data_IF_452880391794
#
_entry.id   IF_452880391794
#
_cell.length_a   1.000
_cell.length_b   1.000
_cell.length_c   1.000
_cell.angle_alpha   90.00
_cell.angle_beta   90.00
_cell.angle_gamma   90.00
#
_symmetry.space_group_name_H-M   'P 1'
#
loop_
_entity.id
_entity.type
_entity.pdbx_description
1 polymer ?
#
# COMPACT_ATOMS: atom_id res chain seq x y z
N UNK A 1 16.54 -25.02 -14.51
CA UNK A 1 16.62 -23.55 -14.87
C UNK A 1 15.52 -22.66 -15.54
N UNK A 2 14.57 -22.57 -15.13
CA UNK A 2 13.59 -21.73 -15.98
C UNK A 2 13.97 -20.35 -15.60
N UNK A 3 14.83 -19.83 -16.81
CA UNK A 3 14.78 -18.15 -16.47
C UNK A 3 13.57 -17.78 -16.81
N UNK A 4 13.00 -17.09 -15.85
CA UNK A 4 12.03 -16.43 -15.98
C UNK A 4 12.62 -15.44 -17.07
N UNK A 5 11.98 -15.30 -18.22
CA UNK A 5 11.75 -14.30 -19.17
C UNK A 5 10.25 -13.38 -18.72
N UNK A 6 10.75 -12.32 -18.11
CA UNK A 6 10.26 -11.46 -17.82
C UNK A 6 9.54 -10.98 -19.14
N UNK A 7 8.26 -11.00 -18.56
CA UNK A 7 7.19 -10.37 -19.76
C UNK A 7 7.41 -9.24 -20.65
N UNK A 8 7.65 -9.19 -22.19
CA UNK A 8 8.05 -8.32 -23.38
C UNK A 8 7.20 -7.25 -23.24
N UNK A 9 5.92 -7.79 -23.18
CA UNK A 9 5.09 -6.50 -22.78
C UNK A 9 4.63 -5.88 -21.76
N UNK A 10 5.48 -6.43 -20.47
CA UNK A 10 5.20 -5.43 -19.32
C UNK A 10 6.61 -4.88 -19.32
N UNK A 11 7.20 -5.00 -19.80
CA UNK A 11 9.14 -4.42 -19.79
C UNK A 11 8.72 -3.79 -20.99
N UNK A 12 7.76 -3.67 -21.94
CA UNK A 12 7.49 -2.15 -23.11
C UNK A 12 6.97 -1.41 -21.98
N UNK A 13 5.51 -1.71 -21.38
CA UNK A 13 4.88 -0.68 -20.61
C UNK A 13 5.75 0.29 -19.81
N UNK A 14 6.80 -0.64 -19.06
CA UNK A 14 7.50 -0.19 -18.40
C UNK A 14 8.56 1.14 -18.62
N UNK A 15 9.16 0.70 -20.00
CA UNK A 15 9.60 1.75 -20.90
C UNK A 15 9.04 3.18 -21.02
N UNK A 16 7.62 2.96 -21.21
CA UNK A 16 7.14 4.06 -21.40
C UNK A 16 6.43 4.66 -19.98
N UNK A 17 6.14 3.53 -19.04
CA UNK A 17 5.94 4.64 -18.06
C UNK A 17 6.93 5.48 -17.61
N UNK A 18 8.15 4.90 -17.18
CA UNK A 18 9.33 5.21 -16.90
C UNK A 18 9.80 6.91 -17.60
N UNK A 19 9.14 7.12 -19.08
CA UNK A 19 9.47 8.20 -19.75
C UNK A 19 8.88 9.33 -18.55
N UNK A 20 7.32 8.93 -17.78
CA UNK A 20 6.65 10.17 -17.22
C UNK A 20 7.40 10.64 -15.89
N UNK A 21 6.94 12.11 -15.49
CA UNK A 21 7.48 12.25 -14.28
C UNK A 21 7.06 11.23 -12.73
N UNK A 22 8.52 11.06 -11.89
CA UNK A 22 8.50 10.07 -11.20
C UNK A 22 8.75 10.87 -9.62
N UNK A 23 7.83 11.48 -8.84
CA UNK A 23 8.35 11.88 -8.06
C UNK A 23 8.67 10.82 -6.59
N UNK A 24 8.50 9.75 -6.80
CA UNK A 24 9.48 8.66 -5.89
C UNK A 24 11.00 8.77 -6.33
N UNK A 25 11.39 9.04 -7.47
CA UNK A 25 12.89 8.96 -7.73
C UNK A 25 13.46 10.86 -8.06
N UNK A 26 12.86 11.97 -7.62
CA UNK A 26 12.95 13.22 -7.77
C UNK A 26 12.84 14.23 -6.23
N UNK A 27 13.49 14.71 -6.52
CA UNK A 27 13.05 16.50 -5.04
C UNK A 27 11.92 16.04 -5.43
N UNK A 28 10.47 16.54 -4.19
CA UNK A 28 9.32 16.68 -4.28
C UNK A 28 8.78 17.74 -4.28
N UNK A 29 9.28 19.02 -4.39
CA UNK A 29 9.17 20.69 -4.01
C UNK A 29 8.76 21.31 -5.06
N UNK A 30 8.44 20.81 -6.21
CA UNK A 30 7.47 20.75 -7.58
C UNK A 30 6.30 19.72 -7.46
N UNK A 31 6.07 19.13 -6.78
CA UNK A 31 5.46 17.75 -6.69
C UNK A 31 3.47 19.05 -6.73
N UNK A 32 2.85 18.53 -7.80
CA UNK A 32 1.57 18.92 -8.01
C UNK A 32 0.83 18.83 -6.90
N UNK A 33 -0.31 19.94 -6.74
CA UNK A 33 -1.62 20.00 -5.91
C UNK A 33 -2.89 19.45 -6.67
N UNK A 34 -3.09 19.01 -7.61
CA UNK A 34 -3.88 19.14 -7.59
C UNK A 34 -4.57 17.31 -8.11
N UNK A 35 -5.59 16.81 -7.83
CA UNK A 35 -6.43 15.56 -8.64
C UNK A 35 -7.23 15.39 -9.82
N UNK A 36 -7.11 16.78 -10.38
CA UNK A 36 -7.31 16.37 -12.39
C UNK A 36 -6.87 15.83 -13.12
N UNK A 37 -5.74 15.33 -12.86
CA UNK A 37 -5.01 14.51 -13.80
C UNK A 37 -5.61 12.93 -13.86
N UNK A 38 -5.94 12.75 -12.71
CA UNK A 38 -5.89 11.48 -11.97
C UNK A 38 -7.42 11.02 -12.55
N UNK A 39 -8.39 11.60 -12.06
CA UNK A 39 -9.99 12.37 -12.26
C UNK A 39 -9.78 11.75 -14.31
N UNK A 40 -9.57 12.45 -14.88
CA UNK A 40 -9.57 12.60 -16.13
C UNK A 40 -8.93 11.17 -16.62
N UNK A 41 -7.94 10.56 -16.24
CA UNK A 41 -7.29 9.68 -16.45
C UNK A 41 -8.64 8.06 -15.89
N UNK A 42 -9.29 8.51 -14.78
CA UNK A 42 -10.24 7.14 -14.53
C UNK A 42 -11.51 7.65 -15.01
N UNK A 43 -11.77 8.64 -15.55
CA UNK A 43 -13.43 9.13 -16.43
C UNK A 43 -13.04 8.23 -17.98
N UNK A 44 -11.67 8.23 -18.27
CA UNK A 44 -11.62 8.03 -19.87
C UNK A 44 -11.61 6.13 -19.78
N UNK A 45 -11.39 5.70 -18.49
CA UNK A 45 -11.01 4.23 -18.21
C UNK A 45 -12.56 3.55 -17.72
N UNK A 46 -13.85 4.71 -17.40
CA UNK A 46 -14.87 3.94 -17.17
C UNK A 46 -14.86 4.07 -15.13
N UNK A 47 -14.14 5.28 -15.03
CA UNK A 47 -14.45 5.31 -13.37
C UNK A 47 -14.41 4.23 -12.53
N UNK A 48 -13.23 3.11 -12.75
CA UNK A 48 -13.41 1.92 -12.54
C UNK A 48 -13.00 1.68 -10.62
N UNK A 49 -12.67 2.69 -9.88
CA UNK A 49 -12.79 3.34 -8.66
C UNK A 49 -14.36 2.77 -8.09
N UNK A 50 -15.49 3.52 -8.72
CA UNK A 50 -16.79 2.75 -8.95
C UNK A 50 -17.20 1.61 -8.63
N UNK A 51 -16.78 0.46 -8.64
CA UNK A 51 -17.29 -0.72 -8.65
C UNK A 51 -16.87 -1.64 -8.08
N UNK A 52 -16.36 -0.89 -6.76
CA UNK A 52 -15.78 -1.48 -5.25
C UNK A 52 -16.06 -0.94 -4.26
N UNK A 53 -16.32 -1.66 -2.78
CA UNK A 53 -15.88 -0.35 -2.01
C UNK A 53 -14.51 -0.61 -1.17
N UNK A 54 -13.99 0.58 -0.27
CA UNK A 54 -13.05 1.14 -0.40
C UNK A 54 -12.58 0.83 1.18
N UNK A 55 -11.55 0.92 1.56
CA UNK A 55 -10.51 1.28 3.00
C UNK A 55 -9.52 1.48 2.13
N UNK A 56 -9.21 3.10 2.86
CA UNK A 56 -8.45 4.04 2.84
C UNK A 56 -7.13 4.53 3.58
N UNK A 57 -5.96 4.06 3.09
CA UNK A 57 -5.06 3.95 4.96
C UNK A 57 -3.81 5.13 4.26
N UNK A 58 -3.92 6.34 5.07
CA UNK A 58 -2.78 6.83 5.18
C UNK A 58 -1.95 6.87 6.44
N UNK A 59 -0.75 7.63 6.25
CA UNK A 59 0.32 7.21 7.54
C UNK A 59 1.30 7.66 7.82
N UNK A 60 2.30 7.84 8.76
CA UNK A 60 3.31 7.99 8.25
C UNK A 60 4.13 6.66 8.05
N UNK A 61 4.12 5.78 9.41
CA UNK A 61 5.00 4.59 9.37
C UNK A 61 4.00 3.50 8.94
N UNK A 62 3.83 2.49 9.14
CA UNK A 62 2.85 0.48 9.10
C UNK A 62 1.60 0.95 8.25
N UNK A 63 1.24 1.57 7.10
CA UNK A 63 0.64 2.12 6.50
C UNK A 63 0.55 0.24 5.67
N UNK A 64 1.35 0.22 4.80
CA UNK A 64 1.44 -1.44 3.82
C UNK A 64 1.16 -2.15 4.94
N UNK A 65 1.58 -2.81 6.02
CA UNK A 65 1.24 -3.85 7.03
C UNK A 65 -0.03 -3.47 7.53
N UNK A 66 -1.03 -2.76 7.83
CA UNK A 66 -2.16 -2.36 8.25
C UNK A 66 -2.69 -2.72 7.04
N UNK A 67 -2.50 -2.37 5.97
CA UNK A 67 -3.43 -2.60 4.68
C UNK A 67 -3.11 -4.52 4.09
N UNK A 68 -2.57 -4.91 4.71
CA UNK A 68 -1.93 -6.32 4.58
C UNK A 68 -2.95 -7.28 5.54
N UNK A 69 -3.13 -6.59 6.99
CA UNK A 69 -3.66 -7.10 7.87
C UNK A 69 -5.39 -6.94 7.46
N UNK A 70 -5.99 -5.95 7.02
CA UNK A 70 -7.06 -5.93 6.38
C UNK A 70 -7.65 -6.79 5.71
N UNK A 71 -6.39 -6.62 4.31
CA UNK A 71 -6.66 -7.54 3.16
C UNK A 71 -6.94 -8.90 3.65
N UNK A 72 -6.00 -9.64 4.74
CA UNK A 72 -6.23 -11.00 5.04
C UNK A 72 -7.67 -10.73 5.69
N UNK A 73 -7.80 -9.86 7.45
CA UNK A 73 -9.33 -10.31 7.79
C UNK A 73 -10.32 -10.32 6.45
N UNK A 74 -10.36 -9.56 5.28
CA UNK A 74 -11.60 -9.53 4.44
C UNK A 74 -11.39 -10.31 4.01
N UNK A 75 -10.48 -11.06 3.49
CA UNK A 75 -10.45 -12.39 2.37
C UNK A 75 -10.76 -13.53 3.35
N UNK A 76 -10.54 -13.71 4.61
CA UNK A 76 -10.91 -14.71 5.61
C UNK A 76 -12.29 -14.71 5.93
N UNK A 77 -12.87 -13.38 6.16
CA UNK A 77 -14.44 -13.31 5.96
C UNK A 77 -14.80 -13.46 4.12
N UNK A 78 -14.36 -14.18 3.37
CA UNK A 78 -14.94 -14.79 2.03
C UNK A 78 -15.06 -13.78 1.00
N UNK A 79 -14.35 -12.25 1.20
CA UNK A 79 -14.56 -11.58 0.10
C UNK A 79 -13.25 -11.76 -0.83
N UNK A 80 -13.85 -11.14 -2.20
CA UNK A 80 -12.52 -10.78 -3.23
C UNK A 80 -11.87 -9.20 -2.45
N UNK A 81 -10.73 -9.43 -2.54
CA UNK A 81 -10.04 -8.16 -2.17
C UNK A 81 -8.39 -7.78 -2.70
N UNK A 82 -8.60 -6.91 -3.52
CA UNK A 82 -7.48 -6.46 -4.23
C UNK A 82 -6.55 -5.17 -2.45
N UNK A 83 -5.51 -5.14 -2.95
CA UNK A 83 -4.57 -4.66 -2.09
C UNK A 83 -3.75 -3.77 -2.95
N UNK A 84 -3.72 -2.16 -3.07
CA UNK A 84 -2.67 -0.97 -3.73
C UNK A 84 -1.58 -0.77 -2.42
N UNK A 85 -0.02 -1.04 -3.11
CA UNK A 85 0.59 -0.85 -2.07
C UNK A 85 2.00 0.15 -2.75
N UNK A 86 2.59 0.86 -1.87
CA UNK A 86 3.95 1.60 -2.33
C UNK A 86 4.97 1.57 -1.21
N UNK A 87 5.88 2.09 -1.48
CA UNK A 87 6.76 1.54 -2.58
C UNK A 87 6.67 -0.14 -2.71
N UNK A 88 7.41 -0.80 -4.10
CA UNK A 88 7.79 -2.27 -4.27
C UNK A 88 9.20 -2.81 -3.57
N UNK A 89 9.53 -3.90 -3.21
CA UNK A 89 10.62 -3.98 -3.26
C UNK A 89 11.27 -4.48 -4.28
N UNK A 90 11.16 -6.08 -4.69
CA UNK A 90 11.42 -6.61 -5.80
C UNK A 90 11.22 -6.38 -7.08
N UNK A 91 9.79 -6.46 -7.48
CA UNK A 91 8.99 -6.31 -8.55
C UNK A 91 8.12 -5.43 -8.09
N UNK A 92 7.60 -5.01 -9.80
CA UNK A 92 6.47 -3.77 -9.57
C UNK A 92 4.85 -4.32 -9.43
N UNK A 93 4.83 -5.28 -9.65
CA UNK A 93 3.40 -6.28 -9.26
C UNK A 93 3.55 -6.77 -8.08
N UNK A 94 4.52 -6.29 -7.17
CA UNK A 94 4.14 -6.75 -5.78
C UNK A 94 3.10 -5.45 -5.64
N UNK A 95 3.24 -4.05 -5.65
CA UNK A 95 2.32 -3.18 -5.95
C UNK A 95 1.15 -3.55 -5.81
N UNK A 96 0.18 -4.11 -6.62
CA UNK A 96 -1.21 -4.45 -6.57
C UNK A 96 -1.25 -6.30 -6.54
N UNK A 97 -1.96 -6.45 -5.61
CA UNK A 97 -2.51 -8.10 -5.14
C UNK A 97 -3.92 -7.94 -5.33
N UNK A 98 -4.05 -9.46 -5.17
CA UNK A 98 -5.36 -9.93 -5.47
C UNK A 98 -5.65 -10.82 -4.43
N UNK A 99 -6.46 -11.43 -3.41
CA UNK A 99 -6.04 -11.94 -2.24
C UNK A 99 -5.00 -12.65 -1.91
N UNK A 100 -3.90 -11.21 -1.56
CA UNK A 100 -2.90 -11.39 -1.33
C UNK A 100 -2.03 -12.03 -2.11
N UNK A 101 -1.84 -12.26 -2.90
CA UNK A 101 -0.91 -12.33 -4.57
C UNK A 101 -0.92 -10.93 -5.09
N UNK A 102 0.81 -10.97 -5.60
CA UNK A 102 0.91 -10.20 -6.73
C UNK A 102 0.23 -10.41 -7.83
N UNK A 103 -0.21 -9.41 -8.82
CA UNK A 103 -1.17 -9.81 -10.10
C UNK A 103 0.19 -10.37 -10.95
N UNK A 104 -0.39 -11.23 -12.16
CA UNK A 104 0.60 -11.60 -12.68
C UNK A 104 0.85 -10.51 -13.68
N UNK A 105 2.59 -10.60 -14.65
CA UNK A 105 3.05 -9.33 -15.17
C UNK A 105 2.15 -8.93 -16.54
N UNK A 106 1.33 -10.21 -17.07
CA UNK A 106 0.32 -9.97 -18.26
C UNK A 106 -0.69 -8.59 -17.86
N UNK A 107 -1.27 -9.27 -16.79
CA UNK A 107 -2.19 -8.73 -16.32
C UNK A 107 -2.16 -7.57 -16.34
N UNK A 108 -1.09 -6.88 -15.11
CA UNK A 108 -0.55 -5.43 -15.03
C UNK A 108 0.08 -5.08 -16.76
N UNK A 109 0.59 -5.42 -17.51
CA UNK A 109 0.89 -4.91 -18.61
C UNK A 109 -0.45 -4.39 -19.53
N UNK A 110 -1.78 -5.41 -19.27
CA UNK A 110 -2.81 -4.85 -20.29
C UNK A 110 -3.31 -3.47 -19.38
N UNK A 111 -3.51 -3.96 -17.86
CA UNK A 111 -3.36 -2.40 -17.34
C UNK A 111 -2.93 -1.42 -17.73
N UNK A 112 -1.60 -1.15 -17.29
CA UNK A 112 -0.53 -0.27 -18.07
C UNK A 112 -1.17 0.10 -19.41
N UNK A 113 -1.24 -0.50 -20.13
CA UNK A 113 -1.22 -0.54 -21.50
C UNK A 113 -2.57 0.50 -22.01
N UNK A 114 -3.95 0.09 -21.23
CA UNK A 114 -4.99 0.99 -21.28
C UNK A 114 -4.75 2.54 -20.66
N UNK A 115 -3.90 2.29 -19.50
CA UNK A 115 -4.22 3.91 -18.54
C UNK A 115 -2.78 4.75 -19.60
N UNK A 116 -1.99 4.22 -20.38
CA UNK A 116 -0.91 4.98 -21.20
C UNK A 116 -1.91 5.27 -22.59
N UNK A 117 -2.52 4.19 -23.28
CA UNK A 117 -3.40 4.72 -23.90
C UNK A 117 -4.26 5.65 -23.38
N UNK A 118 -5.17 5.61 -22.65
CA UNK A 118 -5.71 6.78 -22.28
C UNK A 118 -5.00 8.34 -21.78
N UNK A 119 -3.94 8.09 -21.08
CA UNK A 119 -2.87 8.81 -21.82
C UNK A 119 -2.54 10.05 -22.43
N UNK A 120 -2.21 8.85 -23.60
CA UNK A 120 -1.96 9.49 -24.93
C UNK A 120 -3.57 10.28 -25.31
N UNK A 121 -4.34 9.99 -25.45
CA UNK A 121 -5.55 10.48 -25.45
C UNK A 121 -6.06 11.70 -24.83
N UNK A 122 -5.73 11.75 -23.98
CA UNK A 122 -5.65 12.74 -22.86
C UNK A 122 -4.44 13.87 -23.46
N UNK A 123 -3.70 13.95 -23.98
CA UNK A 123 -2.19 14.26 -24.45
C UNK A 123 -2.79 15.27 -26.24
N UNK A 124 -3.56 14.19 -26.71
CA UNK A 124 -3.93 14.50 -27.88
C UNK A 124 -4.68 15.64 -27.82
N UNK A 125 -6.11 15.22 -26.87
CA UNK A 125 -7.01 16.14 -26.38
C UNK A 125 -6.58 17.45 -25.87
N UNK A 126 -5.46 17.53 -25.23
CA UNK A 126 -5.19 18.81 -24.39
C UNK A 126 -6.32 18.80 -22.92
N UNK A 127 -6.22 17.75 -22.81
CA UNK A 127 -7.29 17.19 -21.57
C UNK A 127 -6.35 17.44 -19.96
N UNK A 128 -6.88 17.67 -18.62
CA UNK A 128 -5.80 17.46 -17.46
C UNK A 128 -5.57 16.26 -17.54
N UNK A 129 -5.31 15.13 -17.99
CA UNK A 129 -5.22 14.15 -17.77
C UNK A 129 -3.53 14.01 -18.87
N UNK A 130 -3.24 14.51 -19.67
CA UNK A 130 -1.86 14.85 -19.78
C UNK A 130 -0.90 15.52 -19.53
N UNK A 131 -1.26 15.40 -18.00
CA UNK A 131 -0.36 16.01 -16.63
C UNK A 131 0.02 14.88 -16.17
N UNK A 132 -0.79 13.61 -16.39
CA UNK A 132 -0.60 12.75 -15.12
C UNK A 132 1.14 12.37 -15.03
N UNK A 133 1.26 11.98 -14.03
CA UNK A 133 2.49 10.95 -12.95
C UNK A 133 2.92 9.63 -13.25
N UNK A 134 4.21 9.22 -13.23
CA UNK A 134 4.28 7.93 -13.18
C UNK A 134 3.41 7.45 -12.17
N UNK A 135 3.12 7.80 -11.32
CA UNK A 135 2.10 7.51 -10.04
C UNK A 135 0.90 7.47 -10.28
N UNK A 136 -0.27 7.97 -11.13
CA UNK A 136 -0.96 8.55 -11.58
C UNK A 136 -1.38 7.07 -12.83
N UNK A 137 -0.90 6.82 -13.69
CA UNK A 137 -1.17 5.91 -14.39
C UNK A 137 -0.82 4.36 -13.48
N UNK A 138 0.21 4.31 -12.78
CA UNK A 138 0.13 2.88 -11.88
C UNK A 138 -1.01 3.10 -11.11
N UNK A 139 -1.40 3.43 -10.67
CA UNK A 139 -2.42 4.07 -9.44
C UNK A 139 -4.07 3.62 -10.19
N UNK A 140 -4.18 4.44 -11.50
CA UNK A 140 -5.51 3.89 -12.45
C UNK A 140 -5.58 2.29 -12.91
N UNK A 141 -4.00 1.95 -12.94
CA UNK A 141 -3.94 1.05 -13.81
C UNK A 141 -4.36 0.02 -12.49
N UNK A 142 -3.97 0.16 -11.01
CA UNK A 142 -4.42 -1.13 -9.77
C UNK A 142 -6.05 -0.43 -9.99
N UNK A 143 -6.40 0.40 -10.04
CA UNK A 143 -7.98 0.18 -10.10
C UNK A 143 -8.73 -0.16 -10.76
N UNK A 144 -8.54 0.14 -12.33
CA UNK A 144 -8.23 -1.23 -12.99
C UNK A 144 -8.31 -2.54 -13.12
N UNK A 145 -7.72 -3.38 -12.87
CA UNK A 145 -7.32 -4.48 -12.33
C UNK A 145 -8.55 -4.93 -11.80
N UNK A 146 -8.20 -3.71 -10.36
CA UNK A 146 -9.80 -4.66 -9.16
C UNK A 146 -11.00 -4.55 -9.61
N UNK A 147 -11.16 -3.60 -10.77
CA UNK A 147 -12.84 -3.49 -11.28
C UNK A 147 -12.84 -4.74 -12.19
N UNK A 148 -11.70 -5.33 -13.02
CA UNK A 148 -11.78 -6.07 -14.16
C UNK A 148 -12.07 -7.33 -13.17
N UNK A 149 -11.47 -7.81 -12.29
CA UNK A 149 -10.99 -8.73 -11.41
C UNK A 149 -12.39 -8.92 -10.60
N UNK A 150 -13.18 -8.42 -10.22
CA UNK A 150 -14.67 -8.02 -9.60
C UNK A 150 -14.32 -8.13 -8.18
N UNK A 151 -13.07 -7.69 -7.43
CA UNK A 151 -12.97 -7.36 -6.27
C UNK A 151 -14.11 -6.54 -6.10
N UNK A 152 -14.32 -7.23 -4.22
CA UNK A 152 -15.37 -6.30 -3.57
C UNK A 152 -15.30 -5.03 -3.00
N UNK A 153 -13.52 -5.42 -2.14
CA UNK A 153 -13.38 -4.45 -1.44
C UNK A 153 -11.98 -4.37 -1.95
N UNK A 154 -11.16 -3.01 -2.05
CA UNK A 154 -9.85 -2.25 -2.42
C UNK A 154 -9.52 -2.03 -1.06
N UNK A 155 -8.29 -2.58 -0.72
CA UNK A 155 -7.66 -2.06 0.17
C UNK A 155 -6.24 -1.09 -0.13
N UNK A 156 -6.68 0.53 -0.03
CA UNK A 156 -5.50 1.36 -0.91
C UNK A 156 -4.49 2.50 0.26
N UNK A 157 -2.93 1.62 -0.22
CA UNK A 157 -2.68 2.62 0.29
C UNK A 157 -2.40 3.91 -0.26
N UNK A 158 -2.02 4.72 0.38
CA UNK A 158 -1.59 6.49 -0.05
C UNK A 158 -0.14 6.58 -0.37
N UNK A 159 0.59 7.15 -1.12
CA UNK A 159 2.06 7.37 -1.51
C UNK A 159 2.39 8.38 -0.62
N UNK A 160 1.82 9.46 -0.96
CA UNK A 160 2.74 10.74 0.25
C UNK A 160 1.60 11.30 0.65
N UNK A 161 1.35 11.95 1.45
CA UNK A 161 0.63 12.71 2.08
C UNK A 161 -0.92 12.01 2.17
N UNK A 162 -1.75 12.70 1.56
CA UNK A 162 -3.13 12.16 1.06
C UNK A 162 -4.59 13.03 0.53
N UNK A 163 -4.36 14.19 0.80
CA UNK A 163 -4.86 14.89 0.25
C UNK A 163 -5.07 15.02 -1.15
N UNK A 164 -3.94 15.39 -1.41
CA UNK A 164 -3.59 15.29 -3.72
C UNK A 164 -2.85 14.00 -3.84
N UNK A 165 -2.80 12.66 -3.08
CA UNK A 165 -2.58 11.51 -3.63
C UNK A 165 -2.81 11.05 -4.54
N UNK A 166 -2.80 10.13 -5.41
CA UNK A 166 -3.51 9.82 -6.34
C UNK A 166 -4.62 9.04 -5.98
N UNK A 167 -4.34 8.34 -4.89
CA UNK A 167 -5.14 7.26 -4.92
C UNK A 167 -6.52 7.94 -4.27
N UNK A 168 -6.49 9.88 -3.78
CA UNK A 168 -7.93 10.13 -3.22
C UNK A 168 -8.65 10.63 -4.10
N UNK A 169 -8.59 10.26 -4.94
CA UNK A 169 -10.12 10.46 -6.12
C UNK A 169 -11.33 9.31 -5.57
N UNK A 170 -11.40 8.68 -4.65
CA UNK A 170 -12.29 7.97 -4.23
C UNK A 170 -12.90 8.07 -3.22
N UNK A 171 -14.40 7.31 -3.10
CA UNK A 171 -15.05 7.08 -1.78
C UNK A 171 -15.23 6.48 -1.32
N UNK A 172 -14.51 6.16 -0.08
CA UNK A 172 -13.95 5.37 1.00
C UNK A 172 -14.92 5.21 1.82
N UNK A 173 -15.52 3.66 2.46
CA UNK A 173 -15.78 3.60 3.67
C UNK A 173 -15.35 3.67 4.64
N UNK A 174 -14.15 3.52 4.94
CA UNK A 174 -13.50 3.65 6.28
C UNK A 174 -11.94 4.58 5.67
N UNK A 175 -11.30 5.40 6.85
CA UNK A 175 -10.11 5.98 6.27
C UNK A 175 -9.59 5.77 7.39
N UNK A 176 -8.48 5.05 7.48
CA UNK A 176 -7.67 4.63 8.56
C UNK A 176 -6.22 5.52 8.24
N UNK A 177 -5.90 6.60 9.64
CA UNK A 177 -4.85 6.87 9.64
C UNK A 177 -3.78 6.27 10.95
N UNK A 178 -2.66 6.37 10.15
CA UNK A 178 -2.21 5.06 11.30
C UNK A 178 -0.99 5.67 12.38
N UNK A 179 0.02 6.41 12.31
CA UNK A 179 0.75 7.10 12.97
C UNK A 179 1.24 8.12 12.47
N UNK A 180 1.38 9.63 12.81
CA UNK A 180 1.85 10.74 12.20
C UNK A 180 3.36 11.24 13.18
N UNK A 181 4.20 10.96 12.40
CA UNK A 181 5.43 11.88 12.79
C UNK A 181 6.01 12.62 11.53
N UNK A 182 7.45 13.54 11.75
CA UNK A 182 7.98 14.10 11.00
C UNK A 182 8.57 13.60 9.84
N UNK A 183 7.59 13.72 8.37
CA UNK A 183 8.27 12.80 7.59
C UNK A 183 7.89 14.43 6.29
N UNK A 184 8.52 14.33 5.47
CA UNK A 184 8.52 14.96 3.93
C UNK A 184 8.20 16.62 4.15
N UNK A 185 8.90 17.05 5.40
CA UNK A 185 8.04 18.45 5.73
C UNK A 185 8.64 19.23 4.88
N UNK A 186 9.49 19.39 3.67
CA UNK A 186 9.34 20.36 2.84
C UNK A 186 8.19 20.20 1.87
N UNK A 187 6.77 19.19 2.23
CA UNK A 187 5.57 19.18 0.71
C UNK A 187 4.93 19.42 1.84
N UNK A 188 4.88 18.66 3.10
CA UNK A 188 3.74 18.15 4.42
C UNK A 188 3.48 18.86 5.21
N UNK A 189 4.94 19.89 5.14
CA UNK A 189 4.64 20.80 6.45
C UNK A 189 6.01 20.77 7.72
N UNK A 190 5.79 21.60 8.69
CA UNK A 190 7.16 21.35 9.62
C UNK A 190 6.54 21.48 11.10
N UNK A 191 5.20 20.53 10.92
CA UNK A 191 4.36 20.07 11.99
C UNK A 191 3.51 19.01 11.83
N UNK A 192 3.54 17.96 12.81
CA UNK A 192 2.84 16.94 13.20
C UNK A 192 1.49 17.41 12.77
N UNK A 193 0.74 18.44 13.07
CA UNK A 193 -0.70 19.09 12.91
C UNK A 193 -0.73 19.27 11.13
N UNK A 194 0.31 19.73 10.95
CA UNK A 194 0.43 20.21 9.26
C UNK A 194 0.39 18.87 8.43
N UNK A 195 0.88 17.78 8.70
CA UNK A 195 1.22 16.66 8.03
C UNK A 195 0.04 15.43 8.30
N UNK A 196 -1.13 15.80 9.45
CA UNK A 196 -1.99 15.12 9.92
C UNK A 196 -3.19 16.19 9.14
N UNK A 197 -2.86 17.42 8.64
CA UNK A 197 -4.23 17.84 7.92
C UNK A 197 -3.86 17.13 6.81
N UNK A 198 -2.80 16.69 6.12
CA UNK A 198 -2.68 16.66 4.53
C UNK A 198 -3.30 14.87 4.52
N UNK A 199 -2.72 14.27 5.35
CA UNK A 199 -3.66 12.71 5.91
C UNK A 199 -4.40 12.67 5.92
N UNK A 200 -5.33 13.28 6.90
CA UNK A 200 -6.64 13.52 6.76
C UNK A 200 -7.62 13.98 5.79
N UNK A 201 -6.31 13.92 4.37
CA UNK A 201 -7.62 14.60 3.36
C UNK A 201 -8.07 13.40 2.65
N UNK A 202 -7.99 12.22 3.28
CA UNK A 202 -8.30 10.49 2.49
C UNK A 202 -9.52 10.56 3.08
N UNK A 203 -9.88 11.26 4.35
CA UNK A 203 -11.51 11.22 5.21
C UNK A 203 -12.59 11.89 4.03
N UNK A 204 -13.58 11.09 3.91
CA UNK A 204 -14.16 11.18 2.90
C UNK A 204 -15.81 11.45 3.96
N UNK A 205 -16.93 12.45 3.35
CA UNK A 205 -17.98 12.38 4.43
C UNK A 205 -19.11 11.00 4.08
N UNK A 206 -19.18 10.61 5.67
CA UNK A 206 -20.03 9.12 5.27
C UNK A 206 -18.98 8.06 5.85
N UNK A 207 -17.74 8.28 5.96
CA UNK A 207 -16.63 7.36 6.23
C UNK A 207 -16.67 6.93 7.70
N UNK A 208 -16.38 6.24 8.61
CA UNK A 208 -15.71 5.64 9.20
C UNK A 208 -14.29 6.20 9.54
N UNK A 209 -13.75 7.18 10.54
CA UNK A 209 -12.43 6.72 10.61
C UNK A 209 -11.50 5.92 11.86
N UNK A 210 -10.50 5.31 11.98
CA UNK A 210 -9.86 4.64 12.51
C UNK A 210 -8.71 5.47 12.62
N UNK A 211 -8.14 5.09 13.62
CA UNK A 211 -6.61 5.97 14.54
C UNK A 211 -6.41 5.59 16.08
N UNK A 212 -5.18 5.61 15.96
CA UNK A 212 -4.63 5.54 17.35
C UNK A 212 -4.11 7.04 17.99
N UNK A 213 -4.61 8.04 17.39
CA UNK A 213 -3.84 9.40 17.48
C UNK A 213 -4.69 10.10 18.76
N UNK A 214 -4.16 9.82 19.70
CA UNK A 214 -4.99 10.85 21.26
C UNK A 214 -5.50 12.15 20.35
N UNK A 215 -6.89 12.54 20.98
CA UNK A 215 -7.83 13.32 20.43
C UNK A 215 -6.63 14.55 21.21
N UNK A 216 -6.18 14.49 22.91
CA UNK A 216 -5.21 15.60 22.92
C UNK A 216 -4.42 15.74 22.30
N UNK A 217 -3.72 15.14 21.38
CA UNK A 217 -2.45 14.74 20.58
C UNK A 217 -2.51 16.09 19.12
N UNK A 218 -1.50 17.11 19.11
CA UNK A 218 -2.06 17.79 18.11
C UNK A 218 -2.64 17.41 16.52
N UNK A 219 -2.02 16.16 16.24
CA UNK A 219 -2.17 15.25 15.05
C UNK A 219 -3.40 14.95 15.34
N UNK A 220 -4.04 14.05 16.65
CA UNK A 220 -5.20 13.56 16.67
C UNK A 220 -5.84 14.78 16.92
N UNK A 221 -5.89 15.97 17.12
CA UNK A 221 -6.88 16.88 17.12
C UNK A 221 -7.35 17.53 15.47
N UNK A 222 -6.71 17.52 15.04
CA UNK A 222 -6.60 17.76 13.50
C UNK A 222 -7.63 16.37 12.70
N UNK A 223 -7.62 15.11 13.05
CA UNK A 223 -8.26 14.07 12.30
C UNK A 223 -9.35 13.93 12.99
N UNK A 224 -9.46 14.57 14.50
CA UNK A 224 -11.19 14.81 15.27
C UNK A 224 -11.93 15.86 14.19
N UNK A 225 -11.10 17.15 14.44
CA UNK A 225 -11.45 18.41 13.89
C UNK A 225 -12.53 17.98 12.34
N UNK A 226 -11.17 17.20 11.16
CA UNK A 226 -11.98 16.98 10.10
C UNK A 226 -12.65 15.92 10.28
N UNK A 227 -12.90 14.99 10.65
CA UNK A 227 -13.75 14.19 10.98
C UNK A 227 -15.03 14.51 11.50
N UNK A 228 -14.91 15.77 12.37
CA UNK A 228 -16.39 15.96 12.48
C UNK A 228 -16.90 17.22 11.56
N UNK A 229 -16.18 18.09 10.99
CA UNK A 229 -16.34 19.03 9.93
C UNK A 229 -17.01 17.84 8.51
N UNK A 230 -16.88 16.72 8.65
CA UNK A 230 -17.45 16.00 7.49
C UNK A 230 -18.81 15.02 8.05
N UNK A 231 -18.95 15.45 9.35
CA UNK A 231 -20.12 14.11 10.30
C UNK A 231 -19.71 12.39 10.12
N UNK A 232 -18.19 12.31 10.32
CA UNK A 232 -17.46 11.25 10.18
C UNK A 232 -17.40 10.95 12.13
N UNK A 233 -17.79 9.53 12.04
CA UNK A 233 -17.76 9.06 13.59
C UNK A 233 -15.80 8.32 13.51
N UNK A 234 -15.13 8.54 14.44
CA UNK A 234 -14.10 8.63 15.12
C UNK A 234 -13.90 7.53 15.99
N UNK A 235 -13.04 5.77 15.28
CA UNK A 235 -12.76 5.00 16.27
C UNK A 235 -11.42 4.79 16.52
N UNK A 236 -11.02 4.99 17.97
CA UNK A 236 -9.92 4.56 18.86
C UNK A 236 -9.36 3.12 19.28
N UNK A 237 -8.98 2.27 18.71
CA UNK A 237 -8.88 1.20 19.32
C UNK A 237 -7.91 1.51 20.76
N UNK A 238 -8.04 0.51 21.91
CA UNK A 238 -7.15 0.70 22.79
C UNK A 238 -6.11 -0.23 22.30
N UNK A 239 -4.50 0.15 23.17
CA UNK A 239 -3.46 -0.34 23.04
C UNK A 239 -2.89 -0.28 24.14
N UNK A 240 -1.93 -1.28 24.61
CA UNK A 240 -1.11 -1.26 25.78
C UNK A 240 -0.35 -0.56 25.72
N UNK A 241 0.73 0.87 26.68
CA UNK A 241 1.45 1.69 26.96
C UNK A 241 2.96 0.85 25.72
N UNK A 242 3.75 1.13 25.14
CA UNK A 242 4.62 0.88 24.46
C UNK A 242 4.77 -0.36 23.65
N UNK A 243 3.12 -0.47 23.26
CA UNK A 243 2.90 -1.47 22.15
C UNK A 243 3.94 -1.14 20.85
N UNK A 244 3.86 -1.98 20.68
CA UNK A 244 5.23 -2.10 19.08
C UNK A 244 4.12 -1.69 17.89
N UNK A 245 4.78 -1.29 17.34
CA UNK A 245 4.07 -1.06 15.30
C UNK A 245 2.99 -2.31 14.96
N UNK A 246 3.77 -3.32 15.33
CA UNK A 246 2.77 -4.46 14.52
C UNK A 246 1.68 -4.50 15.70
N UNK A 247 1.17 -4.79 16.94
CA UNK A 247 0.88 -4.61 17.71
C UNK A 247 -0.49 -3.13 17.35
N UNK A 248 0.17 -2.35 17.53
CA UNK A 248 -0.92 -1.04 16.29
C UNK A 248 -1.99 -1.41 15.57
N UNK A 249 -0.80 -1.85 14.27
CA UNK A 249 -1.58 -2.40 13.27
C UNK A 249 -2.86 -3.00 13.33
N UNK A 250 -2.09 -4.16 14.36
CA UNK A 250 -3.43 -5.41 13.93
C UNK A 250 -4.25 -4.70 14.99
N UNK A 251 -4.51 -3.62 16.21
CA UNK A 251 -5.73 -2.89 16.63
C UNK A 251 -6.33 -2.62 15.61
N UNK A 252 -5.77 -1.91 14.57
CA UNK A 252 -5.93 -0.71 13.67
C UNK A 252 -7.30 -1.83 12.63
N UNK A 253 -6.06 -2.89 12.05
CA UNK A 253 -6.98 -3.66 11.43
C UNK A 253 -8.63 -4.23 12.12
N UNK A 254 -8.25 -4.85 13.17
CA UNK A 254 -9.34 -5.16 13.99
C UNK A 254 -10.65 -3.92 14.31
N UNK A 255 -9.64 -2.97 14.53
CA UNK A 255 -11.10 -1.67 14.29
C UNK A 255 -12.24 -1.45 13.43
N UNK A 256 -11.04 -0.96 12.24
CA UNK A 256 -11.75 -1.47 10.55
C UNK A 256 -12.82 -2.61 10.08
N UNK A 257 -12.38 -3.92 10.91
CA UNK A 257 -13.26 -5.23 10.58
C UNK A 257 -14.58 -5.13 11.39
N UNK A 258 -14.63 -4.19 13.26
CA UNK A 258 -15.71 -4.01 13.64
C UNK A 258 -16.67 -2.55 13.32
N UNK A 259 -15.83 -1.86 12.79
CA UNK A 259 -16.79 -1.00 11.61
C UNK A 259 -17.31 -1.74 10.60
N UNK A 260 -16.70 -2.21 9.99
CA UNK A 260 -17.35 -2.86 8.41
C UNK A 260 -18.55 -3.77 9.05
N UNK A 261 -18.56 -4.31 10.48
CA UNK A 261 -19.26 -5.35 11.31
C UNK A 261 -20.55 -4.52 11.34
N UNK A 262 -20.51 -3.08 12.42
CA UNK A 262 -21.22 -2.51 12.35
C UNK A 262 -22.28 -1.67 11.02
N UNK A 263 -21.36 -1.20 10.01
CA UNK A 263 -22.12 -1.17 9.25
C UNK A 263 -23.00 -2.47 8.22
N UNK A 264 -23.20 -3.10 8.55
CA UNK A 264 -23.58 -4.24 8.41
C UNK A 264 -23.19 -5.65 7.39
N UNK A 265 -21.41 -5.00 7.59
CA UNK A 265 -21.21 -6.24 6.62
C UNK A 265 -20.86 -7.05 6.94
N UNK A 266 -21.56 -8.41 6.35
CA UNK A 266 -21.32 -9.59 6.80
C UNK A 266 -20.39 -10.67 6.06
N UNK A 267 -20.14 -11.29 6.85
CA UNK A 267 -19.21 -12.54 6.30
C UNK A 267 -19.89 -13.71 5.41
N UNK A 268 -18.74 -13.90 4.31
CA UNK A 268 -19.50 -14.99 3.06
C UNK A 268 -18.94 -16.01 3.28
N UNK A 269 -19.79 -17.22 3.56
CA UNK A 269 -19.33 -18.90 2.67
C UNK A 269 -20.07 -19.87 3.86
N UNK A 270 -19.72 -21.26 2.94
CA UNK A 270 -20.79 -22.12 2.44
C UNK A 270 -21.38 -23.13 3.50
N UNK A 271 -21.10 -23.27 5.04
CA UNK A 271 -20.83 -23.55 6.11
C UNK A 271 -20.86 -22.88 7.51
N UNK A 272 -21.06 -21.86 7.60
CA UNK A 272 -21.09 -20.32 8.56
C UNK A 272 -22.38 -19.95 8.49
N UNK A 273 -22.85 -19.81 9.18
CA UNK A 273 -24.42 -19.05 9.86
C UNK A 273 -23.63 -17.73 9.28
N UNK A 274 -24.14 -16.59 8.50
CA UNK A 274 -23.65 -15.25 8.04
C UNK A 274 -23.87 -14.71 9.16
N UNK A 275 -22.21 -13.99 9.77
CA UNK A 275 -22.23 -13.32 11.28
C UNK A 275 -21.26 -11.84 11.10
N UNK A 276 -21.73 -10.85 11.47
CA UNK A 276 -21.37 -9.63 11.17
C UNK A 276 -19.59 -9.36 11.40
N UNK A 277 -19.12 -9.14 10.94
CA UNK A 277 -17.47 -8.80 10.84
C UNK A 277 -16.79 -8.50 12.00
N UNK A 278 -17.96 -7.59 12.88
CA UNK A 278 -16.99 -7.47 14.13
C UNK A 278 -17.23 -9.05 15.21
N UNK A 279 -18.14 -10.17 15.06
CA UNK A 279 -18.37 -11.06 15.74
C UNK A 279 -17.34 -11.73 15.51
N UNK A 280 -16.72 -12.07 13.99
CA UNK A 280 -16.24 -12.77 13.19
C UNK A 280 -14.50 -12.34 14.04
N UNK A 281 -14.11 -11.03 14.08
CA UNK A 281 -12.91 -10.56 14.08
C UNK A 281 -12.93 -11.23 15.83
N UNK A 282 -13.73 -11.04 16.50
CA UNK A 282 -13.50 -11.27 17.98
C UNK A 282 -13.07 -13.00 18.03
N UNK A 283 -13.59 -14.05 17.17
CA UNK A 283 -13.54 -15.01 17.26
C UNK A 283 -12.05 -15.49 16.71
N UNK A 284 -11.27 -14.37 16.05
CA UNK A 284 -9.97 -14.81 15.54
C UNK A 284 -9.06 -14.33 16.27
N UNK A 285 -9.45 -13.25 16.71
CA UNK A 285 -8.27 -12.62 18.04
C UNK A 285 -8.29 -13.77 19.55
N UNK A 286 -9.27 -14.54 19.49
CA UNK A 286 -9.44 -15.40 20.37
C UNK A 286 -7.96 -16.53 19.84
N UNK A 287 -8.35 -17.34 18.50
CA UNK A 287 -7.37 -18.29 18.57
C UNK A 287 -5.66 -17.87 17.95
N UNK A 288 -5.52 -16.53 17.34
CA UNK A 288 -4.36 -15.96 17.45
C UNK A 288 -3.47 -15.54 18.29
N UNK A 289 -4.02 -15.31 19.47
CA UNK A 289 -2.96 -15.08 21.05
C UNK A 289 -2.06 -15.69 21.38
N UNK A 290 -2.30 -17.40 21.19
CA UNK A 290 -1.30 -17.99 21.38
C UNK A 290 -0.04 -18.10 20.36
N UNK A 291 -0.34 -17.89 19.57
CA UNK A 291 0.48 -18.52 18.32
C UNK A 291 1.41 -17.58 17.78
N UNK A 292 1.12 -15.99 18.17
CA UNK A 292 1.99 -14.93 18.51
C UNK A 292 3.13 -14.93 19.21
N UNK A 293 2.72 -15.64 20.39
CA UNK A 293 3.64 -15.45 21.53
C UNK A 293 4.97 -16.52 21.57
N UNK A 294 4.88 -17.44 20.08
CA UNK A 294 6.05 -18.43 20.12
C UNK A 294 7.18 -18.25 18.98
N UNK A 295 6.90 -17.16 18.33
CA UNK A 295 7.21 -16.49 17.47
C UNK A 295 8.62 -15.78 16.74
N UNK A 296 9.61 -16.04 17.42
CA UNK A 296 11.11 -15.69 17.67
C UNK A 296 11.59 -14.79 16.30
N UNK A 297 11.09 -15.57 14.66
CA UNK A 297 11.09 -14.57 13.45
C UNK A 297 11.16 -13.11 13.24
N UNK A 298 10.68 -12.24 14.00
CA UNK A 298 10.50 -11.39 13.78
C UNK A 298 11.08 -10.27 14.14
N UNK A 299 12.65 -10.55 14.39
CA UNK A 299 14.16 -9.98 14.49
C UNK A 299 14.42 -9.23 13.09
N UNK A 300 14.07 -9.69 11.86
CA UNK A 300 14.53 -9.71 10.30
C UNK A 300 13.81 -8.90 10.16
N UNK A 301 12.81 -7.94 10.65
CA UNK A 301 12.16 -6.71 9.83
C UNK A 301 13.06 -5.10 10.09
N UNK A 302 14.22 -5.70 11.26
CA UNK A 302 15.05 -4.29 11.43
C UNK A 302 15.75 -4.04 10.36
N UNK A 303 16.34 -4.85 9.43
CA UNK A 303 17.23 -4.61 8.11
C UNK A 303 16.11 -4.03 7.14
N UNK A 304 15.03 -4.15 7.29
CA UNK A 304 14.41 -2.84 5.78
C UNK A 304 14.53 -1.63 6.50
N UNK A 305 14.41 -1.29 7.55
CA UNK A 305 14.36 0.03 8.27
C UNK A 305 16.52 0.40 7.78
N UNK A 306 16.93 -0.34 7.53
CA UNK A 306 18.49 0.33 6.95
C UNK A 306 18.47 0.61 5.32
N UNK A 307 17.51 0.34 4.88
CA UNK A 307 17.30 0.56 3.53
C UNK A 307 17.49 1.63 3.04
N UNK A 308 15.84 2.21 3.77
CA UNK A 308 15.60 3.90 3.94
C UNK A 308 16.81 4.26 3.86
N UNK A 309 17.66 4.38 4.92
CA UNK A 309 18.44 5.09 5.93
C UNK A 309 19.84 5.04 4.47
N UNK A 310 19.89 3.83 3.97
CA UNK A 310 21.31 3.56 2.90
C UNK A 310 20.97 4.38 1.73
N UNK A 311 19.11 5.07 1.10
CA UNK A 311 19.10 5.56 0.36
C UNK A 311 19.06 6.93 0.44
N UNK A 312 19.07 7.51 1.52
CA UNK A 312 19.41 8.99 1.77
C UNK A 312 20.65 9.44 2.27
N UNK A 313 21.61 8.65 2.30
CA UNK A 313 22.68 8.78 2.50
C UNK A 313 23.64 8.64 1.37
N UNK A 314 23.13 8.13 0.40
CA UNK A 314 24.15 8.03 -0.53
C UNK A 314 23.98 9.02 -2.33
N UNK A 315 23.68 10.60 -1.89
CA UNK A 315 23.40 11.32 -2.58
C UNK A 315 24.97 11.63 -2.80
N UNK A 316 25.76 10.65 -3.75
CA UNK A 316 27.00 11.14 -4.34
C UNK A 316 27.45 10.34 -4.81
N UNK A 317 27.31 9.26 -6.45
CA UNK A 317 28.27 8.53 -7.26
C UNK A 317 28.39 9.36 -8.17
N UNK A 318 30.22 9.98 -8.43
CA UNK A 318 30.46 10.73 -9.64
C UNK A 318 30.73 10.30 -10.88
N UNK A 319 30.67 10.55 -11.72
CA UNK A 319 30.89 10.89 -13.50
C UNK A 319 32.07 9.74 -13.67
N UNK A 320 31.92 8.38 -14.23
CA UNK A 320 33.36 8.29 -15.33
C UNK A 320 33.60 9.11 -15.83
N UNK A 321 35.15 8.74 -15.46
CA UNK A 321 36.27 8.97 -16.17
C UNK A 321 37.58 8.38 -16.53
N UNK A 322 37.82 7.24 -17.37
CA UNK A 322 38.97 7.05 -17.62
C UNK A 322 40.40 6.43 -16.92
N UNK A 323 40.51 5.63 -17.24
CA UNK A 323 41.95 4.41 -17.49
C UNK A 323 42.87 4.07 -16.63
N UNK A 324 44.15 3.41 -16.11
CA UNK A 324 44.10 2.02 -17.76
C UNK A 324 44.75 1.14 -17.01
N UNK A 325 44.85 0.32 -18.19
CA UNK A 325 45.24 -1.25 -17.56
C UNK A 325 46.76 -1.16 -17.01
N UNK A 326 47.34 -2.33 -16.32
CA UNK A 326 48.46 -3.60 -16.88
C UNK A 326 48.26 -4.80 -15.26
N UNK A 327 49.33 -5.76 -15.94
CA UNK A 327 49.88 -6.64 -15.64
C UNK A 327 49.63 -7.07 -14.23
N UNK A 328 49.17 -8.82 -14.65
CA UNK A 328 49.52 -10.22 -14.38
C UNK A 328 50.74 -10.52 -12.76
N UNK A 329 50.58 -11.16 -12.40
CA UNK A 329 51.57 -12.09 -11.35
C UNK A 329 51.61 -12.81 -10.74
N UNK A 330 50.33 -14.00 -10.54
CA UNK A 330 50.33 -15.10 -9.71
C UNK A 330 50.53 -15.87 -8.60
N UNK A 331 49.48 -16.65 -7.95
CA UNK A 331 49.77 -17.09 -6.98
C UNK A 331 49.35 -17.07 -5.42
N UNK A 332 48.25 -17.09 -5.43
CA UNK A 332 47.70 -18.24 -4.31
C UNK A 332 46.21 -18.01 -3.78
N UNK A 333 45.41 -19.47 -3.54
CA UNK A 333 44.27 -19.17 -2.60
C UNK A 333 43.36 -19.14 -3.27
N UNK A 334 42.05 -20.18 -3.98
CA UNK A 334 40.59 -20.05 -4.32
C UNK A 334 39.95 -19.11 -3.15
N UNK A 335 39.35 -18.19 -3.59
CA UNK A 335 38.36 -17.53 -2.60
C UNK A 335 37.19 -17.85 -3.76
N UNK A 336 36.36 -18.42 -3.64
CA UNK A 336 34.71 -18.95 -4.44
C UNK A 336 34.41 -17.38 -4.28
N UNK A 337 33.69 -16.90 -5.13
CA UNK A 337 32.53 -15.81 -4.83
C UNK A 337 31.45 -16.37 -4.51
N UNK A 338 30.76 -16.02 -3.47
CA UNK A 338 30.02 -16.61 -2.24
C UNK A 338 28.74 -16.48 -3.37
N UNK A 339 28.31 -17.58 -4.26
CA UNK A 339 26.74 -17.31 -4.57
C UNK A 339 25.49 -17.19 -3.30
N UNK A 340 25.30 -15.53 -3.01
CA UNK A 340 23.94 -15.43 -1.62
C UNK A 340 22.76 -15.89 -2.52
N UNK A 341 22.49 -17.63 -2.29
CA UNK A 341 21.13 -17.84 -2.33
C UNK A 341 20.68 -17.42 -0.97
N UNK A 342 19.81 -16.95 -1.43
CA UNK A 342 18.82 -15.95 -0.38
C UNK A 342 17.99 -17.12 -0.02
N UNK A 343 17.27 -16.99 0.84
CA UNK A 343 16.55 -18.17 1.82
C UNK A 343 14.81 -18.01 1.06
N UNK A 344 14.96 -19.34 0.97
CA UNK A 344 13.38 -19.41 0.80
C UNK A 344 11.97 -18.43 1.34
N UNK A 345 12.38 -17.74 2.59
CA UNK A 345 11.77 -16.95 3.95
C UNK A 345 11.36 -15.99 3.33
N UNK A 346 11.36 -15.37 2.38
CA UNK A 346 10.58 -13.80 2.15
C UNK A 346 9.13 -13.97 2.18
N UNK A 347 8.29 -15.48 1.13
CA UNK A 347 7.64 -16.11 0.58
C UNK A 347 5.94 -16.17 1.85
N UNK A 348 7.03 -16.53 3.44
CA UNK A 348 6.26 -17.18 4.12
C UNK A 348 5.89 -16.49 5.18
N UNK A 349 5.05 -15.54 5.24
CA UNK A 349 4.29 -14.89 6.29
C UNK A 349 2.79 -15.32 6.34
N UNK A 350 2.08 -15.57 5.03
CA UNK A 350 0.90 -15.73 4.89
C UNK A 350 0.75 -17.22 5.12
N UNK A 351 1.73 -18.43 5.06
CA UNK A 351 1.64 -19.57 5.52
C UNK A 351 2.03 -19.85 6.92
N UNK A 352 2.65 -19.51 7.44
CA UNK A 352 3.16 -19.17 8.94
C UNK A 352 2.35 -18.77 9.90
N UNK A 353 1.63 -17.56 10.22
CA UNK A 353 0.53 -17.40 11.12
C UNK A 353 -0.83 -18.00 10.43
N UNK A 354 -0.59 -19.11 9.40
CA UNK A 354 -1.96 -19.73 9.12
C UNK A 354 -1.70 -21.11 8.75
N UNK A 355 -1.20 -22.02 9.63
CA UNK A 355 -0.86 -23.58 9.31
C UNK A 355 -2.43 -24.25 8.26
N UNK A 356 -2.04 -24.93 7.35
CA UNK A 356 -2.94 -25.76 6.56
C UNK A 356 -3.79 -26.71 7.06
N UNK A 357 -3.53 -26.92 8.35
CA UNK A 357 -4.59 -27.65 8.85
C UNK A 357 -5.49 -27.52 9.76
N UNK A 358 -6.71 -26.49 9.56
CA UNK A 358 -7.85 -26.14 10.14
C UNK A 358 -8.64 -26.12 8.40
N UNK A 359 -8.54 -26.93 8.01
CA UNK A 359 -9.30 -27.34 6.72
C UNK A 359 -10.27 -28.42 7.07
N UNK A 360 -10.74 -29.02 8.48
CA UNK A 360 -11.77 -29.89 8.95
C UNK A 360 -12.26 -28.97 9.96
N UNK A 361 -13.45 -27.98 9.99
CA UNK A 361 -14.70 -27.89 10.18
C UNK A 361 -15.98 -27.52 9.71
#
# INVERSE_FOLDING_TARGET
MSSHIESERLSNSLAELDQLTNWERRPRGDMRVDLEPMRDLARRLGDPQNSFRIVHVAGTKGKGSTCALIEAGLARAGFAVGRYASPHVMHITERVSIHGRPVGEERLADALGAALSAFKDARREATDGQRATWFDILTVSALLIFSLEGVEWAVLETGLGGRWDSTNIVQSDVAVITNIDLEHTEILGKTRAAIAFEKAGIIKRGAAVVTLLPEADEAGAVVSARAEELGCAVRRPTVPAGATIEQRNVALAGAVLDELGKMGVMTKGASAMSEPLEQFQQKCAAVLRPELRENKEIEHFRDSEKTEMLWENNSSIPQRSKLPACRDGSKNSPSTPATARMPRSMWCWTERMFPSTLLRF
#
